data_IF_246652392082
#
_entry.id   IF_246652392082
#
_cell.length_a   1.000
_cell.length_b   1.000
_cell.length_c   1.000
_cell.angle_alpha   90.00
_cell.angle_beta   90.00
_cell.angle_gamma   90.00
#
_symmetry.space_group_name_H-M   'P 1'
#
loop_
_entity.id
_entity.type
_entity.pdbx_description
1 polymer ?
#
# COMPACT_ATOMS: atom_id res chain seq x y z
N UNK A 1 -47.25 37.86 34.19
CA UNK A 1 -45.96 36.99 34.64
C UNK A 1 -45.17 37.18 33.29
N UNK A 2 -44.24 38.27 33.44
CA UNK A 2 -43.49 38.75 32.70
C UNK A 2 -41.97 38.27 32.41
N UNK A 3 -42.14 37.19 30.74
CA UNK A 3 -40.85 36.32 31.16
C UNK A 3 -40.07 37.59 30.65
N UNK A 4 -38.94 38.12 31.31
CA UNK A 4 -38.10 38.44 30.61
C UNK A 4 -36.62 37.40 29.60
N UNK A 5 -37.60 38.06 28.29
CA UNK A 5 -36.56 37.19 27.65
C UNK A 5 -34.88 37.75 26.99
N UNK A 6 -34.09 37.51 27.78
CA UNK A 6 -32.98 37.85 27.89
C UNK A 6 -32.82 37.60 25.51
N UNK A 7 -32.22 38.51 25.20
CA UNK A 7 -31.23 38.78 24.28
C UNK A 7 -29.98 38.39 24.20
N UNK A 8 -29.92 37.71 23.20
CA UNK A 8 -28.24 37.35 22.67
C UNK A 8 -27.37 38.68 22.41
N UNK A 9 -26.22 38.59 23.17
CA UNK A 9 -25.53 40.03 22.54
C UNK A 9 -24.38 40.23 21.23
N UNK A 10 -24.25 40.82 20.76
CA UNK A 10 -23.58 40.70 19.67
C UNK A 10 -21.94 40.66 20.34
N UNK A 11 -22.03 40.83 21.17
CA UNK A 11 -20.15 40.47 21.77
C UNK A 11 -20.57 38.39 21.99
N UNK A 12 -21.56 38.11 22.05
CA UNK A 12 -21.38 37.06 22.65
C UNK A 12 -21.15 35.97 21.54
N UNK A 13 -21.72 36.39 19.88
CA UNK A 13 -21.44 35.90 18.76
C UNK A 13 -19.77 36.21 18.28
N UNK A 14 -19.43 37.64 18.60
CA UNK A 14 -18.06 37.58 18.50
C UNK A 14 -16.89 36.70 18.89
N UNK A 15 -17.10 36.34 20.74
CA UNK A 15 -16.23 35.79 21.06
C UNK A 15 -16.51 34.36 20.42
N UNK A 16 -17.82 33.42 20.42
CA UNK A 16 -17.83 32.17 20.10
C UNK A 16 -17.29 32.02 18.23
N UNK A 17 -17.42 32.86 17.54
CA UNK A 17 -16.73 33.03 16.15
C UNK A 17 -15.37 32.93 16.10
N UNK A 18 -14.68 33.78 16.98
CA UNK A 18 -13.20 33.71 17.34
C UNK A 18 -12.61 32.48 17.96
N UNK A 19 -13.58 31.52 19.07
CA UNK A 19 -12.98 29.99 19.41
C UNK A 19 -13.21 29.56 18.53
N UNK A 20 -14.54 29.23 17.57
CA UNK A 20 -14.32 28.52 16.64
C UNK A 20 -13.28 28.55 15.63
N UNK A 21 -13.05 29.65 14.85
CA UNK A 21 -12.23 30.11 14.40
C UNK A 21 -10.39 29.96 14.43
N UNK A 22 -10.36 29.80 15.68
CA UNK A 22 -8.99 29.47 16.54
C UNK A 22 -8.72 28.09 16.45
N UNK A 23 -10.23 27.33 17.47
CA UNK A 23 -10.23 25.67 16.92
C UNK A 23 -9.94 24.76 15.84
N UNK A 24 -10.74 25.67 14.45
CA UNK A 24 -10.64 24.75 13.56
C UNK A 24 -9.22 25.28 12.88
N UNK A 25 -8.15 26.41 13.04
CA UNK A 25 -6.72 26.37 12.39
C UNK A 25 -6.13 25.34 13.15
N UNK A 26 -6.45 25.00 14.07
CA UNK A 26 -5.51 23.45 14.99
C UNK A 26 -6.25 22.56 15.03
N UNK A 27 -7.44 22.26 14.70
CA UNK A 27 -7.93 20.83 14.37
C UNK A 27 -7.56 20.35 12.95
N UNK A 28 -7.12 20.49 11.84
CA UNK A 28 -6.47 20.05 10.38
C UNK A 28 -5.53 19.60 10.85
N UNK A 29 -4.46 19.73 11.84
CA UNK A 29 -3.34 19.10 11.53
C UNK A 29 -3.39 17.97 11.95
N UNK A 30 -4.05 17.49 13.17
CA UNK A 30 -3.91 16.13 13.34
C UNK A 30 -4.14 15.07 13.26
N UNK A 31 -4.78 15.31 11.60
CA UNK A 31 -5.48 13.91 11.03
C UNK A 31 -4.78 13.21 10.71
N UNK A 32 -3.77 14.11 9.67
CA UNK A 32 -2.76 13.37 9.15
C UNK A 32 -2.21 12.25 9.03
N UNK A 33 -1.58 12.39 10.09
CA UNK A 33 -0.81 11.16 10.50
C UNK A 33 -1.41 9.57 10.46
N UNK A 34 -2.77 10.37 11.25
CA UNK A 34 -3.46 8.31 11.81
C UNK A 34 -3.75 7.97 10.23
N UNK A 35 -4.03 8.68 9.89
CA UNK A 35 -4.81 8.38 8.36
C UNK A 35 -3.86 7.63 7.36
N UNK A 36 -2.66 7.98 7.24
CA UNK A 36 -1.26 7.69 6.60
C UNK A 36 -0.89 6.04 6.99
N UNK A 37 -0.95 5.83 8.71
CA UNK A 37 -0.39 4.86 9.20
C UNK A 37 -2.07 3.94 8.94
N UNK A 38 -2.89 4.49 9.20
CA UNK A 38 -3.73 3.58 8.33
C UNK A 38 -3.88 2.72 6.83
N UNK A 39 -3.48 3.87 6.19
CA UNK A 39 -3.24 3.14 4.84
C UNK A 39 -2.20 2.36 4.60
N UNK A 40 -0.73 2.41 5.71
CA UNK A 40 -0.16 1.86 5.21
C UNK A 40 -0.01 0.88 5.85
N UNK A 41 -1.17 0.18 6.90
CA UNK A 41 -1.45 -0.69 7.78
C UNK A 41 -2.66 -1.89 6.84
N UNK A 42 -3.57 -0.99 6.05
CA UNK A 42 -3.84 -1.58 4.70
C UNK A 42 -3.18 -2.48 3.74
N UNK A 43 -2.03 -1.29 3.04
CA UNK A 43 -1.33 -2.06 2.31
C UNK A 43 -0.36 -2.90 2.79
N UNK A 44 0.08 -3.03 3.83
CA UNK A 44 0.73 -4.08 4.33
C UNK A 44 -0.32 -5.47 4.60
N UNK A 45 -1.35 -5.42 4.84
CA UNK A 45 -2.51 -6.56 4.74
C UNK A 45 -2.44 -6.66 3.71
N UNK A 46 -3.17 -5.63 2.20
CA UNK A 46 -2.73 -6.27 1.02
C UNK A 46 -1.43 -6.94 0.13
N UNK A 47 -0.62 -6.47 0.57
CA UNK A 47 1.11 -7.00 0.02
C UNK A 47 1.16 -8.55 0.78
N UNK A 48 1.11 -8.92 1.91
CA UNK A 48 0.22 -9.95 2.20
C UNK A 48 -0.38 -11.36 1.77
N UNK A 49 -1.24 -10.14 1.08
CA UNK A 49 -2.72 -11.15 0.20
C UNK A 49 -2.03 -11.85 -1.27
N UNK A 50 -1.06 -10.89 -1.64
CA UNK A 50 -0.95 -11.02 -2.60
C UNK A 50 0.29 -12.22 -2.95
N UNK A 51 1.59 -11.86 -1.60
CA UNK A 51 2.53 -12.63 -1.25
C UNK A 51 1.88 -13.99 -1.15
N UNK A 52 0.75 -14.30 -0.36
CA UNK A 52 -0.11 -15.88 -0.18
C UNK A 52 -0.80 -16.22 -1.66
N UNK A 53 -0.83 -15.60 -2.45
CA UNK A 53 -1.35 -15.51 -3.35
C UNK A 53 -0.11 -16.50 -4.66
N UNK A 54 0.72 -15.49 -4.71
CA UNK A 54 2.17 -16.17 -5.06
C UNK A 54 2.19 -17.58 -4.72
N UNK A 55 2.44 -17.97 -3.17
CA UNK A 55 2.47 -18.84 -2.98
C UNK A 55 1.35 -20.21 -3.05
N UNK A 56 0.38 -19.54 -3.01
CA UNK A 56 -0.92 -20.74 -3.69
C UNK A 56 -0.51 -21.02 -4.84
N UNK A 57 -0.62 -20.56 -6.11
CA UNK A 57 0.27 -20.31 -6.98
C UNK A 57 0.95 -21.44 -7.22
N UNK A 58 2.21 -21.16 -6.50
CA UNK A 58 3.12 -22.28 -6.57
C UNK A 58 3.06 -23.75 -6.23
N UNK A 59 2.08 -23.57 -4.69
CA UNK A 59 1.23 -24.49 -5.04
C UNK A 59 0.93 -25.91 -5.57
N UNK A 60 -0.10 -25.08 -6.83
CA UNK A 60 -0.82 -25.70 -7.28
C UNK A 60 -0.18 -25.75 -8.80
N UNK A 61 0.28 -25.37 -9.20
CA UNK A 61 1.51 -25.14 -10.04
C UNK A 61 2.50 -25.79 -10.44
N UNK A 62 3.45 -25.66 -9.34
CA UNK A 62 4.93 -25.94 -9.07
C UNK A 62 5.47 -24.96 -9.47
N UNK A 63 5.10 -23.79 -9.82
CA UNK A 63 5.66 -22.57 -10.75
C UNK A 63 5.24 -21.13 -10.17
N UNK A 64 6.38 -20.20 -9.71
CA UNK A 64 5.54 -18.86 -9.70
C UNK A 64 5.23 -18.56 -10.85
N UNK A 65 4.28 -17.40 -10.90
CA UNK A 65 3.68 -17.12 -11.82
C UNK A 65 4.74 -15.75 -12.34
N UNK A 66 5.03 -15.56 -13.92
CA UNK A 66 5.80 -14.49 -14.85
C UNK A 66 5.30 -13.14 -14.09
N UNK A 67 3.61 -13.40 -14.15
CA UNK A 67 3.01 -11.69 -14.41
C UNK A 67 2.41 -11.45 -13.34
N UNK A 68 1.92 -10.34 -12.30
CA UNK A 68 1.20 -10.34 -11.30
C UNK A 68 -0.42 -10.39 -12.07
N UNK A 69 -0.73 -10.18 -13.00
CA UNK A 69 -2.50 -10.12 -13.57
C UNK A 69 -2.43 -11.72 -13.68
N UNK A 70 -1.25 -12.79 -13.43
CA UNK A 70 -1.71 -14.23 -14.17
C UNK A 70 -2.29 -14.72 -12.20
N UNK A 71 -2.20 -13.97 -11.79
CA UNK A 71 -2.59 -14.55 -10.03
C UNK A 71 -4.31 -13.61 -9.85
N UNK A 72 -4.45 -13.07 -10.90
CA UNK A 72 -6.10 -12.07 -10.53
C UNK A 72 -7.41 -13.18 -11.38
N UNK A 73 -8.31 -12.99 -10.64
CA UNK A 73 -9.11 -14.45 -10.56
C UNK A 73 -9.19 -15.71 -9.87
N UNK A 74 -8.25 -16.48 -9.65
CA UNK A 74 -8.03 -18.02 -9.06
C UNK A 74 -7.10 -17.56 -7.87
N UNK A 75 -6.62 -16.80 -7.40
CA UNK A 75 -5.71 -16.81 -6.29
C UNK A 75 -5.90 -15.38 -5.83
N UNK A 76 -6.66 -14.17 -6.50
CA UNK A 76 -6.46 -12.59 -6.11
C UNK A 76 -7.94 -12.15 -6.73
N UNK A 77 -8.68 -12.19 -5.64
CA UNK A 77 -10.12 -11.07 -6.13
C UNK A 77 -10.01 -9.78 -6.66
N UNK A 78 -9.26 -9.42 -6.22
CA UNK A 78 -8.90 -7.81 -7.00
C UNK A 78 -7.75 -7.49 -7.93
N UNK A 79 -7.65 -6.61 -8.52
CA UNK A 79 -6.43 -6.46 -9.14
C UNK A 79 -5.10 -5.97 -8.82
N UNK A 80 -4.37 -6.68 -8.62
CA UNK A 80 -3.21 -6.24 -7.49
C UNK A 80 -2.59 -4.77 -7.90
N UNK A 81 -3.19 -3.63 -8.93
CA UNK A 81 -2.68 -2.71 -9.16
C UNK A 81 -4.07 -1.68 -8.18
N UNK A 82 -5.32 -2.36 -8.39
CA UNK A 82 -5.76 -1.31 -6.56
C UNK A 82 -5.59 -1.85 -5.41
N UNK A 83 -4.96 -2.90 -4.93
CA UNK A 83 -4.56 -3.35 -3.98
C UNK A 83 -3.60 -2.67 -3.50
N UNK A 84 -2.25 -2.87 -4.37
CA UNK A 84 -0.73 -1.94 -4.04
C UNK A 84 -0.93 -0.42 -4.46
N UNK A 85 -0.99 0.37 -5.64
CA UNK A 85 -0.78 1.33 -5.98
C UNK A 85 -2.42 2.18 -5.35
N UNK A 86 -3.57 1.88 -4.80
CA UNK A 86 -4.34 3.06 -4.95
C UNK A 86 -4.84 3.37 -3.05
N UNK A 87 -4.04 2.79 -2.50
CA UNK A 87 -4.15 3.21 -0.86
C UNK A 87 -3.87 4.11 -0.94
N UNK A 88 -2.73 4.66 -1.25
CA UNK A 88 -2.08 5.82 -0.86
C UNK A 88 -2.64 7.51 -1.55
N UNK A 89 -3.68 7.68 -2.24
CA UNK A 89 -3.89 8.74 -2.75
C UNK A 89 -2.91 9.62 -3.81
N UNK A 90 -3.08 10.82 -4.05
CA UNK A 90 -1.95 11.72 -4.72
C UNK A 90 -0.64 12.13 -4.25
N UNK A 91 0.06 11.18 -3.67
CA UNK A 91 0.74 11.57 -3.39
C UNK A 91 2.43 10.92 -3.85
N UNK A 92 3.81 10.91 -3.20
CA UNK A 92 4.36 10.22 -4.24
C UNK A 92 4.33 8.93 -4.77
N UNK A 93 4.72 8.65 -5.82
CA UNK A 93 4.23 7.26 -6.20
C UNK A 93 4.77 6.37 -5.68
N UNK A 94 3.90 5.26 -5.61
CA UNK A 94 4.87 3.55 -5.17
C UNK A 94 4.90 2.71 -6.29
N UNK A 95 6.22 2.21 -5.74
CA UNK A 95 6.92 1.51 -7.01
C UNK A 95 6.62 0.13 -6.89
N UNK A 96 5.82 -0.89 -7.83
CA UNK A 96 6.00 -2.21 -7.61
C UNK A 96 7.33 -2.86 -7.58
N UNK A 97 7.84 -3.56 -7.14
CA UNK A 97 8.93 -4.23 -7.46
C UNK A 97 8.99 -5.95 -7.00
N UNK A 98 9.82 -6.67 -8.09
CA UNK A 98 9.33 -7.74 -7.94
C UNK A 98 10.83 -8.31 -7.43
N UNK A 99 10.74 -9.92 -7.07
CA UNK A 99 12.19 -10.26 -6.09
C UNK A 99 11.89 -11.67 -7.73
N UNK A 100 13.06 -11.69 -8.47
CA UNK A 100 13.08 -12.77 -9.66
C UNK A 100 14.59 -12.94 -9.33
N UNK A 101 14.54 -14.52 -10.26
CA UNK A 101 16.14 -15.03 -10.35
C UNK A 101 17.06 -14.23 -11.18
N UNK A 102 18.57 -13.95 -10.82
CA UNK A 102 19.13 -13.02 -10.93
C UNK A 102 19.69 -13.96 -12.34
N UNK A 103 20.13 -13.30 -13.62
CA UNK A 103 20.32 -13.79 -15.21
C UNK A 103 21.94 -13.76 -15.11
N UNK A 104 21.62 -15.60 -14.96
CA UNK A 104 23.58 -16.17 -14.95
C UNK A 104 24.10 -17.22 -13.45
N UNK A 105 23.57 -17.67 -13.30
CA UNK A 105 24.21 -19.01 -13.17
C UNK A 105 23.21 -20.14 -12.47
N UNK A 106 23.37 -21.31 -13.64
CA UNK A 106 22.24 -22.29 -13.24
C UNK A 106 23.09 -23.05 -12.39
N UNK A 107 22.69 -23.02 -10.86
CA UNK A 107 22.99 -24.17 -10.22
C UNK A 107 22.64 -25.44 -10.61
N UNK A 108 23.80 -26.06 -11.13
CA UNK A 108 23.77 -27.41 -11.83
C UNK A 108 23.16 -28.84 -11.66
N UNK A 109 22.14 -29.05 -10.51
CA UNK A 109 21.04 -29.18 -10.06
C UNK A 109 19.48 -28.66 -10.25
N UNK A 110 19.14 -29.17 -10.96
CA UNK A 110 17.46 -28.97 -11.67
C UNK A 110 16.45 -28.77 -10.47
N UNK A 111 16.82 -28.61 -9.02
CA UNK A 111 15.55 -28.31 -8.38
C UNK A 111 15.56 -26.94 -7.80
N UNK A 112 14.29 -26.54 -8.24
CA UNK A 112 14.25 -24.85 -8.14
C UNK A 112 14.36 -24.30 -6.88
N UNK A 113 14.98 -25.14 -5.56
CA UNK A 113 14.82 -24.87 -4.38
C UNK A 113 15.97 -24.78 -3.58
N UNK A 114 17.29 -24.93 -4.69
CA UNK A 114 18.73 -24.19 -4.35
C UNK A 114 18.93 -23.13 -4.46
N UNK A 115 19.55 -22.05 -3.68
CA UNK A 115 19.47 -20.48 -3.71
C UNK A 115 19.99 -19.71 -4.78
N UNK A 116 18.97 -19.63 -5.58
CA UNK A 116 19.50 -19.31 -6.91
C UNK A 116 19.45 -17.52 -6.16
N UNK A 117 20.51 -16.64 -6.41
CA UNK A 117 20.85 -15.27 -6.39
C UNK A 117 19.36 -14.88 -7.07
N UNK A 118 18.66 -13.78 -6.24
CA UNK A 118 17.88 -12.86 -6.75
C UNK A 118 17.58 -11.69 -6.69
N UNK A 119 17.54 -11.14 -7.80
CA UNK A 119 17.34 -9.26 -8.41
C UNK A 119 15.96 -9.18 -8.09
N UNK A 120 16.29 -7.72 -7.24
CA UNK A 120 14.86 -7.34 -6.98
C UNK A 120 14.57 -5.97 -8.12
N UNK A 121 14.16 -6.17 -9.25
CA UNK A 121 13.22 -5.46 -10.39
C UNK A 121 12.15 -4.64 -10.40
N UNK A 122 12.03 -3.55 -11.23
CA UNK A 122 10.87 -2.57 -11.06
C UNK A 122 9.51 -3.37 -12.00
N UNK A 123 8.07 -3.75 -11.59
CA UNK A 123 7.40 -4.38 -12.26
C UNK A 123 6.96 -3.23 -13.23
N UNK A 124 6.24 -3.64 -14.59
CA UNK A 124 6.89 -4.85 -14.81
C UNK A 124 7.75 -5.04 -16.12
N UNK A 125 8.88 -4.57 -16.16
CA UNK A 125 10.07 -5.09 -16.35
C UNK A 125 11.21 -6.05 -16.34
N UNK A 126 10.33 -7.28 -15.62
CA UNK A 126 11.51 -8.03 -15.16
C UNK A 126 11.70 -9.27 -16.34
N UNK A 127 11.23 -8.51 -17.99
CA UNK A 127 11.64 -9.95 -18.82
C UNK A 127 11.01 -11.42 -18.49
N UNK A 128 10.26 -11.41 -17.84
CA UNK A 128 8.96 -13.24 -17.80
C UNK A 128 9.95 -13.51 -16.94
N UNK A 129 10.70 -13.46 -16.18
CA UNK A 129 11.07 -14.08 -15.09
C UNK A 129 10.54 -14.29 -13.78
N UNK A 130 10.16 -15.56 -13.54
CA UNK A 130 9.44 -16.04 -12.28
C UNK A 130 9.27 -14.81 -10.98
N UNK A 131 8.28 -14.52 -10.66
CA UNK A 131 8.20 -13.60 -9.50
C UNK A 131 7.88 -14.55 -8.36
N UNK A 132 8.81 -14.02 -7.51
CA UNK A 132 9.16 -15.02 -6.12
C UNK A 132 8.76 -14.41 -4.83
N UNK A 133 8.84 -13.28 -5.13
CA UNK A 133 8.29 -12.03 -4.08
C UNK A 133 8.04 -10.69 -4.63
N UNK A 134 7.21 -10.18 -3.76
CA UNK A 134 7.21 -8.33 -3.98
C UNK A 134 7.31 -7.76 -2.88
N UNK A 135 7.74 -6.50 -3.32
CA UNK A 135 7.96 -5.08 -2.38
C UNK A 135 7.45 -4.13 -3.09
N UNK A 136 7.21 -2.90 -1.91
CA UNK A 136 7.11 -1.75 -2.53
C UNK A 136 8.27 -0.28 -2.40
N UNK A 137 8.41 0.57 -3.18
CA UNK A 137 9.23 1.18 -2.93
C UNK A 137 8.61 2.63 -3.13
N UNK A 138 8.69 3.54 -2.37
CA UNK A 138 8.16 5.10 -2.66
C UNK A 138 9.24 6.23 -2.31
N UNK A 139 9.70 6.95 -2.52
CA UNK A 139 9.91 8.21 -2.34
C UNK A 139 11.55 7.66 -2.18
N UNK A 140 11.67 7.02 -3.21
CA UNK A 140 13.23 6.19 -3.50
C UNK A 140 13.62 5.15 -2.08
N UNK A 141 12.80 4.95 -1.25
CA UNK A 141 13.07 3.80 -0.09
C UNK A 141 11.95 2.48 0.20
N UNK A 142 12.80 1.22 -0.25
CA UNK A 142 12.07 0.46 -0.28
C UNK A 142 11.45 0.24 1.73
N UNK A 143 10.32 -0.26 1.31
CA UNK A 143 9.23 -0.18 2.41
C UNK A 143 9.59 -1.48 3.48
N UNK A 144 9.53 -1.68 4.47
CA UNK A 144 10.58 -2.98 5.24
C UNK A 144 9.68 -3.83 5.29
N UNK A 145 8.33 -3.82 5.29
CA UNK A 145 7.45 -5.00 5.67
C UNK A 145 7.22 -5.80 3.76
#
# INVERSE_FOLDING_TARGET
MSDRRSGFTLIEMLVVVAVIATLAILGVGYYTDYLEEARAAVVRSNLRTVRDALARHFKDRLAYPTTLEALQGPYLQDSYQKLLLHPWGDGEPVQVLVVVPATGTPGVDSNAFLATETETVAYPGHGGRQIRDVKLKRGGVVLPW
#
